data_IF_955096009301
#
_entry.id   IF_955096009301
#
_cell.length_a   1.000
_cell.length_b   1.000
_cell.length_c   1.000
_cell.angle_alpha   90.00
_cell.angle_beta   90.00
_cell.angle_gamma   90.00
#
_symmetry.space_group_name_H-M   'P 1'
#
loop_
_entity.id
_entity.type
_entity.pdbx_description
1 polymer ?
#
# COMPACT_ATOMS: atom_id res chain seq x y z
N UNK A 1 11.40 38.41 13.45
CA UNK A 1 12.11 39.63 12.93
C UNK A 1 13.85 38.81 12.98
N UNK A 2 14.10 37.64 12.95
CA UNK A 2 16.14 37.48 13.42
C UNK A 2 16.10 36.45 12.74
N UNK A 3 15.46 35.59 11.73
CA UNK A 3 15.42 34.97 10.46
C UNK A 3 15.65 35.76 9.32
N UNK A 4 15.41 37.11 9.22
CA UNK A 4 15.53 37.34 7.99
C UNK A 4 16.85 38.14 7.94
N UNK A 5 17.51 38.00 9.52
CA UNK A 5 19.26 38.93 9.42
C UNK A 5 20.01 37.86 9.35
N UNK A 6 20.11 36.97 9.27
CA UNK A 6 20.79 35.63 9.55
C UNK A 6 20.63 34.86 7.86
N UNK A 7 19.82 35.11 7.37
CA UNK A 7 20.13 34.95 5.86
C UNK A 7 20.58 35.44 4.74
N UNK A 8 20.94 37.05 5.01
CA UNK A 8 21.27 37.84 4.89
C UNK A 8 23.04 38.35 5.43
N UNK A 9 23.80 37.41 6.06
CA UNK A 9 25.32 37.36 6.39
C UNK A 9 25.83 36.03 5.90
N UNK A 10 24.97 35.33 5.21
CA UNK A 10 25.25 34.37 4.09
C UNK A 10 25.69 34.59 2.96
N UNK A 11 25.85 35.81 2.91
CA UNK A 11 26.41 36.07 1.47
C UNK A 11 25.02 35.92 0.17
N UNK A 12 23.95 35.29 0.20
CA UNK A 12 22.98 34.91 -0.52
C UNK A 12 21.96 36.27 -1.32
N UNK A 13 22.78 37.34 -0.87
CA UNK A 13 22.53 38.82 -1.07
C UNK A 13 22.59 39.35 -3.35
N UNK A 14 23.17 38.74 -3.35
CA UNK A 14 23.48 39.27 -5.24
C UNK A 14 23.46 37.70 -5.78
N UNK A 15 22.02 38.02 -6.84
CA UNK A 15 21.38 36.82 -7.87
C UNK A 15 22.55 36.57 -8.80
N UNK A 16 23.45 36.18 -9.00
CA UNK A 16 24.49 35.77 -9.77
C UNK A 16 25.73 35.19 -9.43
N UNK A 17 25.40 33.71 -9.85
CA UNK A 17 26.80 32.90 -9.59
C UNK A 17 25.99 31.64 -9.65
N UNK A 18 25.25 31.06 -9.39
CA UNK A 18 24.20 30.05 -9.55
C UNK A 18 23.69 30.30 -11.13
N UNK A 19 23.95 29.26 -11.96
CA UNK A 19 23.47 29.43 -13.64
C UNK A 19 22.63 28.95 -13.96
N UNK A 20 21.57 29.69 -13.19
CA UNK A 20 20.13 29.84 -13.90
C UNK A 20 20.19 31.31 -14.34
N UNK A 21 20.03 31.03 -15.87
CA UNK A 21 20.30 31.88 -16.78
C UNK A 21 18.76 32.71 -16.45
N UNK A 22 18.53 33.21 -17.56
CA UNK A 22 17.19 34.24 -17.00
C UNK A 22 15.56 33.34 -17.12
N UNK A 23 15.30 33.54 -15.64
CA UNK A 23 13.97 32.90 -15.59
C UNK A 23 13.28 33.30 -16.38
N UNK A 24 12.38 32.34 -17.30
CA UNK A 24 11.64 32.49 -18.61
C UNK A 24 10.43 33.09 -17.22
N UNK A 25 10.13 34.44 -17.91
CA UNK A 25 8.94 34.82 -17.17
C UNK A 25 8.29 34.11 -17.68
N UNK A 26 7.53 33.19 -17.67
CA UNK A 26 6.27 33.00 -18.14
C UNK A 26 4.89 33.19 -17.58
N UNK A 27 4.25 33.68 -18.53
CA UNK A 27 3.34 34.77 -17.94
C UNK A 27 2.51 33.95 -16.96
N UNK A 28 2.11 34.46 -15.92
CA UNK A 28 1.80 33.72 -14.61
C UNK A 28 -0.53 33.23 -15.63
N UNK A 29 -0.53 32.09 -14.97
CA UNK A 29 -1.68 31.17 -15.50
C UNK A 29 -2.78 32.23 -15.20
N UNK A 30 -2.99 33.38 -15.25
CA UNK A 30 -4.32 34.36 -14.78
C UNK A 30 -5.60 33.68 -14.87
N UNK A 31 -5.39 32.51 -13.52
CA UNK A 31 -6.86 31.33 -13.18
C UNK A 31 -8.00 33.05 -12.56
N UNK A 32 -8.90 32.75 -13.67
CA UNK A 32 -9.98 33.77 -13.20
C UNK A 32 -11.42 32.94 -12.34
N UNK A 33 -11.26 31.44 -12.24
CA UNK A 33 -12.45 31.13 -11.37
C UNK A 33 -11.81 31.04 -10.09
N UNK A 34 -12.71 31.40 -9.48
CA UNK A 34 -12.98 31.22 -7.88
C UNK A 34 -13.46 29.99 -7.10
N UNK A 35 -12.35 29.22 -6.49
CA UNK A 35 -12.49 27.97 -6.11
C UNK A 35 -13.86 27.56 -5.20
N UNK A 36 -14.73 26.55 -5.30
CA UNK A 36 -16.01 26.70 -4.83
C UNK A 36 -16.12 25.65 -3.75
N UNK A 37 -15.05 25.37 -3.32
CA UNK A 37 -15.07 24.16 -2.32
C UNK A 37 -13.62 24.31 -1.42
N UNK A 38 -12.35 23.86 -2.46
CA UNK A 38 -10.95 24.01 -1.76
C UNK A 38 -10.80 25.44 -1.21
N UNK A 39 -10.20 25.79 0.10
CA UNK A 39 -10.00 27.09 0.26
C UNK A 39 -7.87 26.88 0.61
N UNK A 40 -7.52 27.53 -0.42
CA UNK A 40 -5.99 27.91 -0.05
C UNK A 40 -5.87 29.06 1.16
N UNK A 41 -4.60 28.66 1.19
CA UNK A 41 -3.89 29.55 2.25
C UNK A 41 -3.31 30.92 1.33
N UNK A 42 -3.37 32.16 2.08
CA UNK A 42 -2.96 33.33 1.79
C UNK A 42 -1.93 33.56 0.89
N UNK A 43 -0.89 32.87 1.25
CA UNK A 43 0.56 32.98 1.05
C UNK A 43 0.60 31.84 -0.22
N UNK A 44 -0.33 30.76 -0.49
CA UNK A 44 -0.84 29.87 -2.09
C UNK A 44 -0.57 30.74 -2.77
N UNK A 45 0.33 30.22 -4.15
CA UNK A 45 0.00 30.81 -5.62
C UNK A 45 -1.18 29.66 -6.31
N UNK A 46 -2.52 30.05 -6.50
CA UNK A 46 -3.46 29.06 -7.17
C UNK A 46 -2.97 28.38 -8.41
N UNK A 47 -1.73 29.19 -9.12
CA UNK A 47 -1.82 29.07 -10.37
C UNK A 47 -0.57 27.61 -10.50
N UNK A 48 -0.46 27.33 -9.70
CA UNK A 48 -0.03 25.83 -9.27
C UNK A 48 -0.57 24.78 -9.53
N UNK A 49 -1.95 24.77 -8.84
CA UNK A 49 -2.93 23.83 -9.16
C UNK A 49 -3.18 23.05 -9.97
N UNK A 50 -4.02 21.83 -10.27
CA UNK A 50 -4.73 21.35 -11.26
C UNK A 50 -6.08 22.21 -11.27
N UNK A 51 -6.69 22.95 -12.78
CA UNK A 51 -7.58 23.44 -12.91
C UNK A 51 -9.26 22.82 -12.19
N UNK A 52 -9.37 21.42 -11.73
CA UNK A 52 -10.28 20.88 -10.70
C UNK A 52 -10.08 21.42 -9.96
N UNK A 53 -9.44 21.77 -8.86
CA UNK A 53 -9.51 22.14 -7.57
C UNK A 53 -10.17 23.69 -7.14
N UNK A 54 -10.52 24.68 -8.71
CA UNK A 54 -11.67 25.67 -8.78
C UNK A 54 -13.09 25.45 -8.59
N UNK A 55 -12.95 24.31 -9.11
CA UNK A 55 -14.97 23.40 -8.68
C UNK A 55 -15.12 22.61 -8.01
N UNK A 56 -16.22 22.34 -7.88
CA UNK A 56 -16.66 21.43 -6.96
C UNK A 56 -16.60 20.13 -7.24
N UNK A 57 -15.67 19.32 -6.25
CA UNK A 57 -15.59 17.93 -6.56
C UNK A 57 -16.84 17.44 -7.01
N UNK A 58 -18.20 17.28 -6.15
CA UNK A 58 -19.08 16.47 -6.35
C UNK A 58 -19.65 16.57 -8.50
N UNK A 59 -19.11 17.49 -8.72
CA UNK A 59 -19.19 17.70 -10.62
C UNK A 59 -18.12 17.26 -11.19
N UNK A 60 -16.90 16.73 -10.27
CA UNK A 60 -15.30 16.44 -10.95
C UNK A 60 -15.60 15.13 -11.47
N UNK A 61 -14.72 15.29 -13.16
CA UNK A 61 -14.68 13.83 -13.83
C UNK A 61 -13.28 13.58 -13.64
N UNK A 62 -13.00 12.47 -13.49
CA UNK A 62 -11.68 11.88 -13.65
C UNK A 62 -10.92 11.83 -14.72
N UNK A 63 -9.71 12.21 -14.91
CA UNK A 63 -8.84 12.40 -15.57
C UNK A 63 -8.65 10.66 -16.29
N UNK A 64 -8.94 10.05 -17.55
CA UNK A 64 -9.02 8.76 -18.00
C UNK A 64 -7.22 8.50 -18.82
N UNK A 65 -6.35 7.59 -18.08
CA UNK A 65 -5.59 7.10 -19.02
C UNK A 65 -6.04 7.34 -20.47
N UNK A 66 -4.87 7.00 -21.54
CA UNK A 66 -4.89 6.58 -23.15
C UNK A 66 -5.57 5.21 -22.82
N UNK A 67 -5.04 4.27 -22.33
CA UNK A 67 -5.99 2.85 -21.87
C UNK A 67 -7.07 2.89 -21.13
N UNK A 68 -8.17 4.18 -21.51
CA UNK A 68 -9.22 4.07 -20.35
C UNK A 68 -9.29 3.99 -19.32
N UNK A 69 -8.34 3.46 -18.18
CA UNK A 69 -8.18 3.73 -17.20
C UNK A 69 -8.12 4.92 -16.37
N UNK A 70 -8.68 4.80 -15.28
CA UNK A 70 -8.65 5.83 -14.08
C UNK A 70 -7.46 5.83 -12.77
N UNK A 71 -6.32 6.15 -12.48
CA UNK A 71 -5.35 6.07 -11.46
C UNK A 71 -5.54 7.19 -10.38
N UNK A 72 -5.57 7.06 -9.07
CA UNK A 72 -5.51 8.04 -8.13
C UNK A 72 -6.11 9.13 -8.19
N UNK A 73 -7.38 8.77 -8.18
CA UNK A 73 -8.43 9.87 -7.97
C UNK A 73 -8.65 10.37 -9.47
N UNK A 74 -7.85 10.19 -10.30
CA UNK A 74 -7.90 11.41 -11.70
C UNK A 74 -7.76 12.48 -11.89
N UNK A 75 -7.26 12.79 -10.93
CA UNK A 75 -7.05 14.13 -9.98
C UNK A 75 -6.35 14.76 -11.08
N UNK A 76 -5.04 14.28 -11.41
CA UNK A 76 -4.16 14.47 -12.61
C UNK A 76 -4.09 13.86 -13.60
N UNK A 77 -4.07 14.22 -14.90
CA UNK A 77 -3.31 13.34 -16.03
C UNK A 77 -2.14 12.69 -15.65
N UNK A 78 -2.56 11.66 -16.67
CA UNK A 78 -1.04 10.44 -16.87
C UNK A 78 -0.66 11.17 -17.93
N UNK A 79 1.01 10.43 -17.77
CA UNK A 79 1.85 10.75 -18.97
C UNK A 79 1.21 10.07 -20.27
N UNK A 80 1.19 10.44 -21.38
CA UNK A 80 0.63 10.03 -22.70
C UNK A 80 1.31 8.48 -23.50
N UNK A 81 0.92 7.58 -24.16
CA UNK A 81 2.15 6.85 -25.02
C UNK A 81 3.12 6.93 -25.06
N UNK A 82 3.34 8.06 -25.94
CA UNK A 82 4.57 8.42 -26.36
C UNK A 82 5.70 9.15 -25.41
N UNK A 83 5.34 9.28 -23.98
CA UNK A 83 6.05 9.69 -23.11
C UNK A 83 7.15 9.16 -22.28
N UNK A 84 8.56 9.43 -22.00
CA UNK A 84 9.25 9.05 -21.49
C UNK A 84 9.30 8.22 -19.90
N UNK A 85 8.09 8.92 -19.62
CA UNK A 85 7.07 8.70 -17.89
C UNK A 85 5.80 8.32 -18.67
N UNK A 86 5.61 7.45 -19.68
CA UNK A 86 4.21 6.80 -20.03
C UNK A 86 3.61 6.21 -19.10
N UNK A 87 2.30 6.27 -18.56
CA UNK A 87 1.22 5.46 -17.28
C UNK A 87 1.94 6.19 -15.99
N UNK A 88 2.82 7.20 -15.79
CA UNK A 88 3.29 7.70 -14.84
C UNK A 88 2.10 8.86 -14.51
N UNK A 89 1.53 9.32 -13.18
CA UNK A 89 0.99 10.32 -13.18
C UNK A 89 1.93 11.64 -13.38
N UNK A 90 1.13 12.37 -14.57
CA UNK A 90 1.60 13.94 -14.56
C UNK A 90 1.35 15.02 -13.14
N UNK A 91 2.32 14.80 -12.19
CA UNK A 91 2.42 16.05 -11.33
C UNK A 91 2.87 17.40 -11.54
N UNK A 92 2.85 17.47 -12.92
CA UNK A 92 2.90 18.62 -13.40
C UNK A 92 4.34 19.16 -13.34
N UNK A 93 5.12 20.18 -14.12
CA UNK A 93 7.04 20.58 -13.82
C UNK A 93 6.97 20.38 -12.49
N UNK A 94 8.66 20.47 -12.43
CA UNK A 94 8.87 19.48 -10.59
C UNK A 94 8.91 20.68 -9.80
N UNK A 95 9.28 21.88 -10.52
CA UNK A 95 9.14 22.93 -9.36
C UNK A 95 7.95 22.88 -9.19
N UNK A 96 6.80 22.89 -9.39
CA UNK A 96 5.28 23.59 -9.20
C UNK A 96 5.47 22.50 -8.17
N UNK A 97 5.23 21.06 -8.85
CA UNK A 97 5.10 19.86 -7.36
C UNK A 97 6.06 20.25 -6.19
N UNK A 98 7.67 21.30 -5.78
CA UNK A 98 8.00 21.44 -5.01
C UNK A 98 7.26 22.12 -4.22
N UNK A 99 7.01 23.47 -5.46
CA UNK A 99 5.96 24.51 -4.55
C UNK A 99 4.53 24.44 -3.56
N UNK A 100 4.27 23.15 -3.98
CA UNK A 100 2.89 22.56 -3.29
C UNK A 100 3.68 22.15 -2.29
N UNK A 101 4.66 21.27 -2.28
CA UNK A 101 5.33 20.43 -0.98
C UNK A 101 5.58 21.35 -0.04
N UNK A 102 6.41 22.48 -0.35
CA UNK A 102 6.76 22.85 0.34
C UNK A 102 5.13 23.89 1.03
N UNK A 103 4.77 24.64 0.43
CA UNK A 103 3.05 25.68 0.79
C UNK A 103 2.53 24.21 1.59
N UNK A 104 2.77 22.49 1.43
CA UNK A 104 2.06 22.00 2.75
C UNK A 104 2.11 22.58 3.94
N UNK A 105 3.42 22.75 4.60
CA UNK A 105 3.70 23.07 5.76
C UNK A 105 3.14 24.39 6.25
N UNK A 106 2.89 25.20 5.58
CA UNK A 106 1.54 25.98 6.08
C UNK A 106 0.02 25.38 6.77
N UNK A 107 0.05 24.24 6.39
CA UNK A 107 -1.41 23.19 6.55
C UNK A 107 -1.15 22.40 7.98
N UNK A 108 0.14 22.24 7.98
CA UNK A 108 0.54 21.49 9.05
C UNK A 108 0.34 22.04 10.59
N UNK A 109 -0.63 21.28 11.33
CA UNK A 109 -1.45 22.22 12.69
C UNK A 109 -1.18 23.19 13.08
N UNK A 110 -2.33 23.48 11.61
CA UNK A 110 -3.06 24.85 11.50
C UNK A 110 -4.69 24.78 11.35
N UNK A 111 -5.26 25.05 12.45
CA UNK A 111 -6.62 24.49 12.79
C UNK A 111 -7.49 25.09 12.40
N UNK A 112 -7.22 26.40 11.26
CA UNK A 112 -7.93 27.19 10.33
C UNK A 112 -8.23 25.99 8.90
N UNK A 113 -7.69 25.37 8.83
CA UNK A 113 -7.44 24.46 7.50
C UNK A 113 -7.57 22.89 7.70
N UNK A 114 -8.43 22.33 7.08
CA UNK A 114 -8.95 20.73 7.14
C UNK A 114 -7.87 20.30 6.45
N UNK A 115 -6.22 20.59 6.29
CA UNK A 115 -5.51 20.27 5.21
C UNK A 115 -5.12 21.16 4.08
N UNK A 116 -4.43 20.28 3.12
CA UNK A 116 -4.18 20.86 1.96
C UNK A 116 -4.98 21.25 0.87
N UNK A 117 -4.98 21.58 -0.08
CA UNK A 117 -5.92 21.91 -1.35
C UNK A 117 -6.20 20.28 -1.82
N UNK A 118 -5.46 19.83 -2.41
CA UNK A 118 -5.27 18.30 -2.19
C UNK A 118 -6.14 17.50 -1.75
N UNK A 119 -5.67 17.50 -0.67
CA UNK A 119 -6.35 16.64 0.93
C UNK A 119 -7.60 17.35 1.10
N UNK A 120 -8.27 18.24 0.73
CA UNK A 120 -9.93 19.06 0.91
C UNK A 120 -10.66 18.31 -0.71
N UNK A 121 -9.99 18.61 -1.27
CA UNK A 121 -10.66 18.19 -2.77
C UNK A 121 -11.09 16.45 -3.02
N UNK A 122 -10.14 15.80 -2.58
CA UNK A 122 -9.72 14.69 -2.39
C UNK A 122 -10.55 13.64 -0.97
N UNK A 123 -10.62 14.36 -0.26
CA UNK A 123 -11.43 13.84 1.22
C UNK A 123 -12.82 14.17 0.64
N UNK A 124 -13.30 15.08 -0.02
CA UNK A 124 -14.90 15.29 -0.48
C UNK A 124 -14.56 13.95 -1.44
N UNK A 125 -14.18 13.36 -2.21
CA UNK A 125 -14.38 12.07 -3.72
C UNK A 125 -14.23 11.17 -2.47
N UNK A 126 -13.88 10.91 -1.22
CA UNK A 126 -13.49 10.15 -0.76
C UNK A 126 -15.06 9.57 0.16
N UNK A 127 -15.38 10.44 0.59
CA UNK A 127 -17.02 10.49 1.32
C UNK A 127 -17.85 10.39 0.66
N UNK A 128 -17.98 10.93 -0.88
CA UNK A 128 -18.61 10.64 -2.03
C UNK A 128 -18.79 8.99 -2.22
N UNK A 129 -17.23 8.31 -2.94
CA UNK A 129 -17.45 6.80 -2.91
C UNK A 129 -18.02 6.13 -1.25
N UNK A 130 -17.62 6.62 -0.08
CA UNK A 130 -18.33 6.33 0.92
C UNK A 130 -19.65 6.11 0.61
N UNK A 131 -20.16 7.16 0.35
CA UNK A 131 -21.75 7.33 0.47
C UNK A 131 -22.09 6.33 -0.73
N UNK A 132 -21.56 6.28 -1.99
CA UNK A 132 -21.71 5.49 -3.03
C UNK A 132 -21.50 3.86 -2.33
N UNK A 133 -20.51 3.58 -2.01
CA UNK A 133 -20.76 1.96 -1.68
C UNK A 133 -21.48 1.81 -0.80
N UNK A 134 -21.65 2.40 0.15
CA UNK A 134 -22.94 1.98 1.71
C UNK A 134 -24.41 2.19 0.87
N UNK A 135 -24.70 2.51 -0.17
CA UNK A 135 -25.98 2.23 -1.45
C UNK A 135 -25.88 0.83 -2.03
N UNK A 136 -24.75 0.64 -2.27
CA UNK A 136 -24.19 -0.29 -3.48
C UNK A 136 -25.37 -1.41 -3.63
N UNK A 137 -25.95 -1.65 -4.21
CA UNK A 137 -26.63 -3.48 -4.20
C UNK A 137 -25.47 -4.16 -5.00
N UNK A 138 -25.26 -5.06 -4.19
CA UNK A 138 -24.34 -6.23 -4.42
C UNK A 138 -24.83 -7.39 -5.00
N UNK A 139 -26.11 -7.31 -4.74
CA UNK A 139 -26.89 -9.11 -5.43
C UNK A 139 -26.16 -10.29 -4.53
N UNK A 140 -25.76 -11.58 -5.40
CA UNK A 140 -24.94 -12.52 -4.67
C UNK A 140 -23.91 -12.36 -4.84
N UNK A 141 -22.94 -11.01 -5.37
CA UNK A 141 -21.32 -10.78 -5.67
C UNK A 141 -20.65 -11.23 -4.43
N UNK A 142 -20.95 -11.08 -3.46
CA UNK A 142 -20.24 -11.35 -1.70
C UNK A 142 -20.42 -13.14 -1.28
N UNK A 143 -21.16 -13.75 -2.04
CA UNK A 143 -20.99 -15.17 -1.28
C UNK A 143 -21.13 -15.99 -2.82
N UNK A 144 -20.22 -15.39 -3.80
CA UNK A 144 -19.71 -15.81 -5.41
C UNK A 144 -17.58 -15.49 -5.28
N UNK A 145 -17.43 -16.93 -5.38
CA UNK A 145 -15.79 -17.04 -5.51
C UNK A 145 -14.92 -16.42 -6.69
N UNK A 146 -14.40 -15.46 -6.66
CA UNK A 146 -13.63 -14.92 -7.83
C UNK A 146 -12.43 -15.24 -7.86
N UNK A 147 -11.81 -15.75 -9.28
CA UNK A 147 -10.63 -16.19 -9.62
C UNK A 147 -10.13 -14.94 -10.12
N UNK A 148 -8.66 -14.72 -9.59
CA UNK A 148 -7.98 -13.39 -9.87
C UNK A 148 -6.80 -14.04 -10.50
N UNK A 149 -6.17 -12.84 -11.21
CA UNK A 149 -4.52 -12.99 -11.21
C UNK A 149 -3.78 -12.11 -10.88
N UNK A 150 -2.99 -11.63 -10.25
CA UNK A 150 -1.93 -10.54 -9.85
C UNK A 150 -0.84 -10.87 -10.77
N UNK A 151 -0.42 -9.54 -11.17
CA UNK A 151 1.05 -9.43 -11.95
C UNK A 151 1.99 -8.30 -11.22
N UNK A 152 2.69 -8.54 -11.13
CA UNK A 152 3.57 -7.20 -10.91
C UNK A 152 4.05 -6.13 -12.41
N UNK A 153 3.49 -4.98 -12.32
CA UNK A 153 3.52 -4.35 -13.36
C UNK A 153 4.82 -3.87 -13.89
N UNK A 154 4.76 -3.88 -15.51
CA UNK A 154 5.97 -3.78 -15.96
C UNK A 154 7.14 -4.97 -15.65
N UNK A 155 6.74 -5.82 -15.22
CA UNK A 155 7.94 -7.15 -14.97
C UNK A 155 7.99 -7.88 -16.13
N UNK A 156 8.31 -8.03 -17.21
CA UNK A 156 8.32 -9.15 -18.71
C UNK A 156 9.70 -9.87 -19.11
N UNK A 157 9.32 -11.21 -19.31
CA UNK A 157 10.02 -11.61 -19.89
C UNK A 157 10.36 -10.97 -21.62
N UNK A 158 11.54 -11.46 -21.79
CA UNK A 158 11.84 -10.72 -23.73
C UNK A 158 10.86 -11.47 -24.58
N UNK A 159 9.55 -12.01 -24.60
CA UNK A 159 8.74 -12.55 -24.95
C UNK A 159 7.60 -11.58 -24.82
N UNK A 160 7.23 -10.97 -23.74
CA UNK A 160 6.38 -10.06 -22.97
C UNK A 160 5.57 -10.67 -22.11
N UNK A 161 6.00 -12.13 -21.95
CA UNK A 161 4.84 -12.49 -20.76
C UNK A 161 5.37 -12.24 -19.46
N UNK A 162 4.21 -12.02 -18.64
CA UNK A 162 4.20 -11.62 -16.74
C UNK A 162 5.53 -12.29 -16.34
N UNK A 163 6.29 -12.29 -15.59
CA UNK A 163 7.80 -12.98 -14.85
C UNK A 163 7.05 -13.15 -13.66
N UNK A 164 6.49 -12.57 -12.92
CA UNK A 164 5.44 -12.60 -11.35
C UNK A 164 4.28 -12.58 -11.36
N UNK A 165 3.98 -13.27 -11.22
CA UNK A 165 2.75 -13.73 -11.00
C UNK A 165 1.71 -14.70 -10.10
N UNK A 166 0.48 -14.40 -9.68
CA UNK A 166 -0.05 -15.34 -8.83
C UNK A 166 -1.45 -15.32 -9.27
N UNK A 167 -2.28 -16.86 -9.52
CA UNK A 167 -3.44 -16.95 -9.58
C UNK A 167 -3.91 -17.36 -8.62
N UNK A 168 -5.06 -16.88 -7.89
CA UNK A 168 -5.56 -17.54 -6.57
C UNK A 168 -7.69 -17.06 -6.82
N UNK A 169 -7.59 -17.78 -5.91
CA UNK A 169 -9.47 -17.64 -5.14
C UNK A 169 -9.89 -17.40 -4.05
N UNK A 170 -10.79 -16.47 -4.29
CA UNK A 170 -11.38 -15.82 -2.93
C UNK A 170 -12.64 -15.57 -3.24
N UNK A 171 -13.84 -15.10 -1.94
CA UNK A 171 -14.80 -14.52 -1.97
C UNK A 171 -14.95 -13.39 -2.39
N UNK A 172 -15.80 -12.90 -3.07
CA UNK A 172 -16.05 -11.43 -3.55
C UNK A 172 -16.76 -10.93 -1.54
N UNK A 173 -16.98 -11.30 -0.83
CA UNK A 173 -17.51 -11.00 0.42
C UNK A 173 -16.24 -10.91 1.31
N UNK A 174 -14.73 -11.09 1.21
CA UNK A 174 -13.64 -11.35 1.64
C UNK A 174 -13.41 -9.49 1.69
N UNK A 175 -13.17 -9.20 2.84
CA UNK A 175 -13.03 -7.63 3.59
C UNK A 175 -11.20 -6.83 2.52
N UNK A 176 -11.63 -6.04 2.22
CA UNK A 176 -10.11 -5.35 0.81
C UNK A 176 -9.17 -5.64 2.11
N UNK A 177 -9.41 -5.15 3.51
CA UNK A 177 -8.30 -5.25 4.48
C UNK A 177 -7.50 -6.54 4.94
N UNK A 178 -8.77 -7.97 5.12
CA UNK A 178 -8.06 -9.08 5.06
C UNK A 178 -7.28 -9.87 3.21
N UNK A 179 -8.19 -9.52 2.59
CA UNK A 179 -7.27 -9.65 0.78
C UNK A 179 -5.77 -8.88 1.33
N UNK A 180 -5.54 -7.53 1.10
CA UNK A 180 -4.19 -7.16 1.47
C UNK A 180 -3.76 -7.99 2.58
N UNK A 181 -3.66 -8.13 3.86
CA UNK A 181 -3.15 -8.48 5.16
C UNK A 181 -3.20 -10.18 5.09
N UNK A 182 -4.17 -10.83 4.53
CA UNK A 182 -4.12 -11.96 5.12
C UNK A 182 -3.75 -13.03 3.33
N UNK A 183 -4.23 -12.25 2.42
CA UNK A 183 -3.93 -12.73 1.21
C UNK A 183 -3.03 -12.34 0.23
N UNK A 184 -2.79 -11.09 -0.06
CA UNK A 184 -1.97 -10.65 -1.25
C UNK A 184 -0.19 -10.77 -1.00
N UNK A 185 -0.19 -9.60 0.29
CA UNK A 185 1.34 -10.02 1.31
C UNK A 185 1.94 -11.00 1.43
N UNK A 186 0.98 -12.30 1.71
CA UNK A 186 2.08 -13.50 2.22
C UNK A 186 1.87 -14.09 0.80
N UNK A 187 1.07 -13.95 -0.46
CA UNK A 187 0.75 -14.98 -1.44
C UNK A 187 2.47 -14.17 -2.31
N UNK A 188 2.36 -13.00 -2.18
CA UNK A 188 3.57 -12.60 -3.29
C UNK A 188 4.70 -12.88 -2.28
N UNK A 189 4.87 -12.81 -1.01
CA UNK A 189 5.97 -13.43 -0.35
C UNK A 189 6.59 -12.42 0.35
N UNK A 190 5.88 -10.98 0.50
CA UNK A 190 6.59 -9.94 1.38
C UNK A 190 5.82 -10.22 3.08
N UNK A 191 5.87 -9.01 4.02
CA UNK A 191 6.15 -9.21 5.27
C UNK A 191 4.72 -8.12 5.70
N UNK A 192 4.35 -9.62 6.77
CA UNK A 192 2.87 -8.35 6.61
C UNK A 192 2.90 -7.63 7.77
N UNK A 193 2.39 -6.22 8.66
CA UNK A 193 2.45 -5.25 8.90
C UNK A 193 3.99 -4.33 8.73
N UNK A 194 4.88 -4.50 7.53
CA UNK A 194 6.04 -3.96 8.07
C UNK A 194 5.19 -2.67 6.90
N UNK A 195 4.94 -2.85 6.12
CA UNK A 195 4.42 -1.49 5.11
C UNK A 195 2.87 -1.08 4.72
N UNK A 196 2.58 0.06 4.51
CA UNK A 196 1.29 0.20 3.94
C UNK A 196 1.01 -0.10 2.60
N UNK A 197 -0.15 0.21 2.10
CA UNK A 197 -0.65 -0.54 1.11
C UNK A 197 -1.48 0.29 0.99
N UNK A 198 -2.43 0.16 -0.77
CA UNK A 198 -3.55 0.62 -1.36
C UNK A 198 -4.09 -0.09 -2.83
N UNK A 199 -5.14 -0.03 -3.05
CA UNK A 199 -6.18 -0.60 -3.71
C UNK A 199 -6.39 0.92 -5.00
N UNK A 200 -6.32 0.59 -6.12
CA UNK A 200 -6.64 1.71 -6.88
C UNK A 200 -7.67 1.39 -7.86
N UNK A 201 -9.10 1.10 -8.13
CA UNK A 201 -10.12 0.73 -8.70
C UNK A 201 -10.27 1.53 -10.76
N UNK A 202 -9.47 0.91 -11.16
CA UNK A 202 -9.42 1.65 -12.60
C UNK A 202 -10.54 2.56 -13.08
N UNK A 203 -11.90 2.11 -12.76
CA UNK A 203 -12.80 2.41 -13.12
C UNK A 203 -13.56 3.20 -12.48
N UNK A 204 -12.99 4.03 -11.87
CA UNK A 204 -13.66 5.20 -10.96
C UNK A 204 -12.19 5.49 -10.61
N UNK A 205 -11.14 5.18 -10.39
CA UNK A 205 -9.85 6.02 -9.48
C UNK A 205 -9.93 5.83 -8.09
N UNK A 206 -10.96 5.46 -7.73
CA UNK A 206 -11.37 5.26 -6.11
C UNK A 206 -9.98 4.43 -5.19
N UNK A 207 -9.27 4.90 -4.62
CA UNK A 207 -8.36 4.52 -3.85
C UNK A 207 -8.49 4.08 -2.44
N UNK A 208 -8.13 2.75 -1.98
CA UNK A 208 -8.37 2.22 -0.79
C UNK A 208 -7.52 1.78 0.23
N UNK A 209 -7.08 1.80 1.24
CA UNK A 209 -5.79 1.64 1.97
C UNK A 209 -6.14 1.63 3.78
N UNK A 210 -5.28 1.24 4.58
CA UNK A 210 -5.64 1.95 6.42
C UNK A 210 -5.08 3.14 6.31
N UNK A 211 -5.82 3.68 6.46
CA UNK A 211 -5.83 4.64 6.31
C UNK A 211 -5.39 5.29 8.33
N UNK A 212 -5.00 4.50 9.38
CA UNK A 212 -5.27 4.57 10.67
C UNK A 212 -3.39 3.74 10.99
N UNK A 213 -3.22 3.29 9.64
CA UNK A 213 -1.16 3.06 9.49
C UNK A 213 -0.81 4.09 9.88
N UNK A 214 0.46 3.52 11.12
CA UNK A 214 1.58 4.30 11.53
C UNK A 214 3.19 3.88 11.03
N UNK A 215 2.79 3.18 9.64
CA UNK A 215 4.02 2.80 9.12
C UNK A 215 4.49 3.81 8.29
N UNK A 216 6.23 3.89 8.53
CA UNK A 216 7.11 4.87 8.36
C UNK A 216 7.25 4.97 7.10
N UNK A 217 6.72 5.04 5.76
CA UNK A 217 6.00 4.76 3.97
C UNK A 217 4.94 5.74 3.94
N UNK A 218 4.09 5.67 5.28
CA UNK A 218 3.15 6.76 5.17
C UNK A 218 3.22 7.86 5.16
N UNK A 219 4.50 8.26 5.33
CA UNK A 219 4.94 9.69 4.95
C UNK A 219 4.51 9.68 3.22
N UNK A 220 4.88 9.12 2.40
CA UNK A 220 4.56 9.06 0.96
C UNK A 220 3.38 8.79 0.74
N UNK A 221 1.93 8.70 1.35
CA UNK A 221 0.63 9.25 1.26
C UNK A 221 0.22 10.33 -0.09
N UNK A 222 0.92 11.52 -0.34
CA UNK A 222 0.48 12.15 -1.74
C UNK A 222 1.21 11.38 -2.65
N UNK A 223 1.79 10.42 -3.15
CA UNK A 223 2.04 9.84 -4.25
C UNK A 223 1.21 8.75 -4.43
N UNK A 224 0.52 8.62 -3.62
CA UNK A 224 -1.07 7.55 -3.55
C UNK A 224 -2.21 8.40 -3.87
N UNK A 225 -1.96 9.12 -4.40
CA UNK A 225 -3.75 10.33 -4.58
C UNK A 225 -3.92 11.24 -3.70
N UNK A 226 -3.06 11.59 -2.31
CA UNK A 226 -3.68 12.49 -1.03
C UNK A 226 -4.28 12.18 -0.32
N UNK A 227 -4.96 10.68 -0.50
CA UNK A 227 -6.10 10.29 0.48
C UNK A 227 -6.73 8.95 -0.09
N UNK A 228 -7.21 8.21 0.74
CA UNK A 228 -7.92 6.91 0.41
C UNK A 228 -9.22 6.62 1.24
N UNK A 229 -10.00 5.85 0.82
CA UNK A 229 -10.97 5.26 1.96
C UNK A 229 -10.42 4.59 2.61
N UNK A 230 -10.93 4.61 3.84
CA UNK A 230 -10.16 3.65 4.86
C UNK A 230 -10.89 2.07 4.62
N UNK A 231 -10.09 1.60 4.51
CA UNK A 231 -10.57 0.27 4.07
C UNK A 231 -11.17 -0.95 4.88
N UNK A 232 -11.29 -0.61 6.52
CA UNK A 232 -12.37 -0.86 7.46
C UNK A 232 -12.36 0.60 8.49
N UNK A 233 -13.48 0.78 8.73
CA UNK A 233 -13.91 1.79 9.67
C UNK A 233 -15.31 2.27 10.64
N UNK A 234 -15.52 2.37 10.94
CA UNK A 234 -17.03 3.04 11.43
C UNK A 234 -18.04 3.06 10.59
N UNK A 235 -17.21 3.62 9.30
CA UNK A 235 -18.02 4.25 8.14
C UNK A 235 -18.85 3.33 7.24
N UNK A 236 -17.65 1.79 6.94
CA UNK A 236 -17.88 0.95 6.06
C UNK A 236 -16.65 0.02 6.43
N UNK A 237 -17.15 -1.54 6.02
CA UNK A 237 -16.21 -2.28 6.11
C UNK A 237 -16.62 -2.69 4.47
N UNK A 238 -15.60 -2.77 3.20
CA UNK A 238 -15.74 -2.83 2.02
C UNK A 238 -15.08 -4.30 1.81
N UNK A 239 -15.38 -4.68 0.77
CA UNK A 239 -15.41 -5.97 0.64
C UNK A 239 -14.66 -6.08 -1.05
N UNK A 240 -14.20 -6.94 -1.71
CA UNK A 240 -13.74 -7.16 -3.07
C UNK A 240 -14.79 -6.99 -4.13
N UNK A 241 -16.16 -7.45 -3.96
CA UNK A 241 -17.21 -7.57 -4.88
C UNK A 241 -17.67 -5.73 -4.37
N UNK A 242 -16.98 -5.25 -4.18
CA UNK A 242 -17.38 -3.76 -3.44
C UNK A 242 -16.62 -2.73 -4.39
N UNK A 243 -15.25 -3.53 -4.89
CA UNK A 243 -14.41 -2.75 -5.85
C UNK A 243 -14.43 -3.39 -7.33
N UNK A 244 -14.86 -4.49 -7.36
CA UNK A 244 -15.06 -5.36 -8.49
C UNK A 244 -16.19 -6.16 -8.64
N UNK A 245 -16.91 -5.69 -9.94
CA UNK A 245 -18.23 -6.69 -10.03
C UNK A 245 -18.35 -7.37 -11.09
N UNK A 246 -17.27 -7.29 -11.89
CA UNK A 246 -17.49 -7.98 -13.31
C UNK A 246 -16.20 -8.95 -14.06
N UNK A 247 -16.25 -9.59 -14.66
CA UNK A 247 -15.14 -10.33 -15.29
C UNK A 247 -14.31 -9.41 -16.09
N UNK A 248 -13.19 -9.33 -16.13
CA UNK A 248 -12.25 -8.29 -16.99
C UNK A 248 -11.92 -6.99 -16.21
N UNK A 249 -12.49 -6.40 -15.36
CA UNK A 249 -12.52 -5.28 -14.33
C UNK A 249 -11.08 -5.25 -13.51
N UNK A 250 -10.27 -4.33 -13.64
CA UNK A 250 -8.76 -4.60 -12.62
C UNK A 250 -8.72 -2.99 -11.96
N UNK A 251 -8.16 -3.47 -10.98
CA UNK A 251 -7.47 -2.13 -9.84
C UNK A 251 -6.08 -2.69 -9.96
N UNK A 252 -5.25 -1.29 -9.20
CA UNK A 252 -3.67 -1.85 -8.91
C UNK A 252 -3.47 -2.39 -8.11
N UNK A 253 -2.94 -2.99 -7.14
CA UNK A 253 -2.46 -3.15 -5.50
C UNK A 253 -0.91 -2.81 -5.22
N UNK A 254 -1.00 -1.90 -4.63
CA UNK A 254 0.42 -1.39 -4.42
C UNK A 254 0.65 -1.59 -2.93
N UNK A 255 1.90 -1.72 -3.01
CA UNK A 255 2.58 -2.77 -1.62
C UNK A 255 3.79 -1.56 -1.20
N UNK A 256 3.84 -0.80 -0.19
CA UNK A 256 5.18 0.06 0.25
C UNK A 256 4.66 1.01 -0.31
N UNK A 257 4.37 2.54 0.31
CA UNK A 257 4.29 3.43 -0.22
C UNK A 257 5.90 4.06 -0.77
N UNK A 258 7.04 3.49 0.07
CA UNK A 258 7.74 4.39 -0.36
C UNK A 258 8.72 3.19 -1.51
N UNK A 259 8.86 2.47 -1.51
CA UNK A 259 9.34 1.59 -2.83
C UNK A 259 8.79 1.24 -4.26
N UNK A 260 7.42 1.76 -4.13
CA UNK A 260 5.76 1.75 -5.00
C UNK A 260 5.74 0.46 -5.40
N UNK A 261 5.72 -0.48 -5.29
CA UNK A 261 5.85 -2.15 -5.80
C UNK A 261 4.25 -2.38 -6.53
N UNK A 262 4.17 -1.44 -7.31
CA UNK A 262 3.03 -1.78 -8.51
C UNK A 262 2.25 -3.03 -8.95
N UNK A 263 1.27 -3.48 -8.64
CA UNK A 263 0.37 -4.37 -9.20
C UNK A 263 -0.71 -4.81 -9.64
N UNK A 264 -1.00 -5.39 -10.76
CA UNK A 264 -2.22 -5.57 -11.52
C UNK A 264 -3.20 -6.83 -11.22
N UNK A 265 -4.31 -6.69 -10.38
CA UNK A 265 -5.05 -7.59 -10.45
C UNK A 265 -6.33 -7.38 -11.07
N UNK A 266 -6.85 -8.86 -11.61
CA UNK A 266 -7.82 -8.91 -12.66
C UNK A 266 -8.45 -9.71 -12.33
N UNK A 267 -10.09 -9.69 -12.69
CA UNK A 267 -10.78 -10.71 -12.23
C UNK A 267 -11.04 -11.46 -13.75
N UNK A 268 -10.27 -12.85 -13.37
CA UNK A 268 -10.50 -14.10 -14.78
C UNK A 268 -11.86 -14.42 -14.54
N UNK A 269 -12.33 -14.93 -13.68
CA UNK A 269 -13.64 -15.84 -13.50
C UNK A 269 -14.56 -14.84 -12.47
N UNK A 270 -15.83 -14.93 -12.65
CA UNK A 270 -16.53 -15.19 -11.34
C UNK A 270 -17.79 -16.28 -11.09
N UNK A 271 -17.32 -17.17 -10.15
CA UNK A 271 -17.94 -18.76 -10.10
C UNK A 271 -19.40 -18.49 -9.72
N UNK A 272 -20.28 -19.12 -9.82
CA UNK A 272 -22.05 -19.26 -9.84
C UNK A 272 -21.89 -19.51 -8.02
N UNK A 273 -22.85 -18.72 -7.75
CA UNK A 273 -22.96 -19.28 -6.15
C UNK A 273 -23.11 -20.79 -5.70
N UNK A 274 -23.83 -21.35 -6.68
CA UNK A 274 -23.40 -23.02 -6.25
C UNK A 274 -22.45 -23.43 -6.59
N UNK A 275 -21.36 -22.89 -7.10
CA UNK A 275 -19.72 -24.00 -7.48
C UNK A 275 -19.15 -23.36 -6.15
N UNK A 276 -19.86 -22.08 -5.67
CA UNK A 276 -19.24 -21.27 -4.50
C UNK A 276 -18.48 -21.68 -3.36
N UNK A 277 -17.25 -21.95 -3.05
CA UNK A 277 -16.87 -22.51 -1.47
C UNK A 277 -16.75 -21.45 -0.82
N UNK A 278 -16.45 -20.47 -1.31
CA UNK A 278 -16.25 -18.88 0.24
C UNK A 278 -14.82 -19.16 0.21
N UNK A 279 -13.81 -19.96 -0.22
CA UNK A 279 -12.46 -20.45 0.21
C UNK A 279 -11.54 -19.65 0.00
N UNK A 280 -10.33 -18.89 0.39
CA UNK A 280 -8.82 -18.42 -0.06
C UNK A 280 -8.46 -20.20 -0.89
N UNK A 281 -8.02 -19.58 -1.84
CA UNK A 281 -7.25 -20.91 -3.11
C UNK A 281 -6.37 -20.35 -3.65
N UNK A 282 -4.95 -20.81 -3.31
CA UNK A 282 -4.18 -20.65 -4.05
C UNK A 282 -3.77 -21.61 -5.24
N UNK A 283 -3.69 -20.81 -6.94
CA UNK A 283 -3.98 -21.54 -7.76
C UNK A 283 -2.74 -21.86 -8.90
N UNK A 284 -1.90 -21.30 -8.85
CA UNK A 284 -0.64 -21.13 -9.61
C UNK A 284 -0.08 -19.94 -9.39
N UNK A 285 1.61 -20.02 -9.62
CA UNK A 285 2.19 -18.76 -9.71
C UNK A 285 3.29 -18.78 -10.37
N UNK A 286 4.42 -17.95 -11.12
CA UNK A 286 5.52 -17.81 -11.25
C UNK A 286 6.35 -16.15 -11.04
N UNK A 287 7.55 -16.66 -10.63
CA UNK A 287 8.81 -15.69 -10.47
C UNK A 287 9.02 -15.52 -9.00
N UNK A 288 9.96 -15.67 -8.29
CA UNK A 288 10.41 -15.07 -6.93
C UNK A 288 9.82 -13.45 -6.32
N UNK A 289 9.24 -13.40 -5.05
CA UNK A 289 9.26 -12.48 -4.64
C UNK A 289 10.53 -11.65 -4.26
N UNK A 290 10.46 -10.25 -5.20
CA UNK A 290 10.81 -9.13 -4.93
C UNK A 290 11.03 -9.43 -3.61
N UNK A 291 12.69 -8.67 -2.95
CA UNK A 291 13.25 -8.09 -1.81
C UNK A 291 12.78 -7.22 -0.53
N UNK A 292 12.39 -7.20 0.33
CA UNK A 292 11.66 -5.99 1.57
C UNK A 292 12.69 -4.69 0.98
N UNK A 293 12.38 -3.73 0.80
CA UNK A 293 13.22 -2.28 0.95
C UNK A 293 14.14 -2.67 -0.04
N UNK A 294 13.49 -2.73 -1.56
CA UNK A 294 13.87 -3.29 -2.48
C UNK A 294 13.82 -2.03 -4.27
N UNK A 295 13.02 -1.06 -3.61
CA UNK A 295 13.10 -0.09 -4.27
C UNK A 295 12.73 -0.07 -5.50
N UNK A 296 11.34 -0.77 -5.38
CA UNK A 296 10.13 -0.76 -6.79
C UNK A 296 10.20 -1.89 -8.01
N UNK A 297 9.54 -1.70 -8.58
CA UNK A 297 9.77 -2.85 -10.03
C UNK A 297 10.85 -2.27 -10.60
N UNK A 298 10.82 -1.23 -11.47
CA UNK A 298 12.18 -0.83 -12.13
C UNK A 298 13.54 -1.10 -11.43
N UNK A 299 14.03 -1.11 -10.03
CA UNK A 299 14.97 -1.51 -9.28
C UNK A 299 15.27 -3.14 -9.52
N UNK A 300 13.78 -3.96 -9.43
CA UNK A 300 14.13 -5.05 -9.92
C UNK A 300 14.54 -5.59 -11.23
N UNK A 301 13.76 -5.32 -12.09
CA UNK A 301 14.41 -5.64 -13.30
C UNK A 301 15.98 -5.68 -13.64
N UNK A 302 16.32 -4.67 -13.26
CA UNK A 302 17.63 -4.27 -13.21
C UNK A 302 18.44 -5.25 -12.60
N UNK A 303 18.14 -5.51 -11.43
CA UNK A 303 18.75 -6.55 -10.21
C UNK A 303 18.11 -8.36 -10.89
N UNK A 304 16.69 -8.58 -11.67
CA UNK A 304 16.73 -9.63 -12.38
C UNK A 304 17.84 -9.47 -13.58
N UNK A 305 18.11 -8.62 -14.22
CA UNK A 305 19.65 -8.51 -15.43
C UNK A 305 20.26 -8.88 -15.05
N UNK A 306 21.29 -8.36 -13.56
CA UNK A 306 21.93 -8.56 -12.84
C UNK A 306 22.33 -10.00 -12.65
N UNK A 307 21.35 -10.72 -12.07
CA UNK A 307 20.82 -12.32 -11.44
C UNK A 307 21.78 -13.09 -13.06
N UNK A 308 20.45 -12.79 -14.22
CA UNK A 308 20.71 -13.43 -15.24
C UNK A 308 22.23 -13.68 -16.07
N UNK A 309 22.60 -12.44 -16.34
CA UNK A 309 23.45 -12.01 -17.15
C UNK A 309 24.75 -10.96 -16.93
N UNK A 310 24.49 -10.57 -15.38
CA UNK A 310 25.54 -9.93 -14.60
C UNK A 310 27.02 -10.55 -14.55
N UNK A 311 27.98 -9.79 -14.42
CA UNK A 311 29.29 -10.46 -13.83
C UNK A 311 29.03 -11.28 -12.17
N UNK A 312 29.94 -11.77 -11.92
CA UNK A 312 30.19 -12.49 -10.66
C UNK A 312 29.31 -11.35 -9.28
N UNK A 313 30.36 -10.41 -9.85
CA UNK A 313 30.07 -9.16 -8.55
C UNK A 313 29.03 -8.56 -8.73
N UNK A 314 28.10 -8.13 -9.73
CA UNK A 314 27.34 -7.67 -9.67
C UNK A 314 25.86 -8.88 -9.51
N UNK A 315 26.20 -10.06 -9.73
CA UNK A 315 25.21 -11.21 -9.42
C UNK A 315 25.28 -11.27 -7.38
N UNK A 316 26.54 -10.87 -6.93
CA UNK A 316 26.84 -11.26 -5.86
C UNK A 316 26.45 -9.81 -4.69
N UNK A 317 25.93 -9.20 -5.55
CA UNK A 317 25.60 -7.88 -4.83
C UNK A 317 24.18 -7.62 -4.77
N UNK A 318 23.23 -8.38 -5.47
CA UNK A 318 22.11 -8.79 -5.42
C UNK A 318 21.97 -9.57 -4.50
N UNK A 319 22.19 -10.82 -4.22
CA UNK A 319 22.20 -11.89 -3.69
C UNK A 319 22.46 -11.82 -2.20
N UNK A 320 23.45 -11.16 -2.08
CA UNK A 320 23.67 -9.62 -0.86
C UNK A 320 22.68 -9.10 0.16
N UNK A 321 21.83 -7.79 -0.87
CA UNK A 321 20.82 -7.86 -0.38
C UNK A 321 19.93 -8.76 0.05
N UNK A 322 19.26 -9.46 -1.36
CA UNK A 322 18.32 -10.60 -0.71
C UNK A 322 18.49 -11.37 0.94
N UNK A 323 19.81 -11.64 0.95
CA UNK A 323 20.10 -12.23 1.96
C UNK A 323 20.17 -11.53 3.87
N UNK A 324 20.03 -10.27 3.37
CA UNK A 324 19.45 -9.38 4.37
C UNK A 324 18.61 -8.58 4.43
N UNK A 325 17.56 -8.64 3.80
CA UNK A 325 15.74 -8.59 3.47
C UNK A 325 15.06 -9.18 4.15
N UNK A 326 13.86 -8.70 4.69
CA UNK A 326 13.04 -9.44 5.83
C UNK A 326 12.26 -10.73 5.40
N UNK A 327 11.35 -10.25 4.25
CA UNK A 327 10.73 -11.74 3.18
C UNK A 327 11.89 -12.87 3.14
N UNK A 328 13.48 -12.87 3.32
CA UNK A 328 14.41 -13.52 2.86
C UNK A 328 15.06 -14.14 4.11
N UNK A 329 14.29 -13.43 5.30
CA UNK A 329 15.59 -14.18 6.83
C UNK A 329 15.50 -15.54 7.13
N UNK A 330 16.11 -16.15 7.11
CA UNK A 330 16.14 -17.71 7.29
C UNK A 330 16.20 -18.37 5.90
N UNK A 331 15.97 -17.64 5.22
CA UNK A 331 16.07 -18.55 3.92
C UNK A 331 17.51 -18.83 2.86
N UNK A 332 18.09 -19.97 2.88
CA UNK A 332 19.47 -20.25 2.36
C UNK A 332 19.20 -19.85 0.86
N UNK A 333 19.94 -18.45 0.53
CA UNK A 333 19.99 -17.89 -0.41
C UNK A 333 21.12 -17.89 -1.47
N UNK A 334 21.72 -18.95 -2.07
CA UNK A 334 23.04 -19.07 -2.61
C UNK A 334 22.81 -18.51 -3.85
N UNK A 335 24.42 -18.78 -4.62
CA UNK A 335 24.73 -18.34 -5.77
C UNK A 335 23.84 -19.39 -7.27
N UNK A 336 22.99 -20.25 -6.46
CA UNK A 336 21.80 -21.06 -7.56
C UNK A 336 20.37 -20.29 -7.28
N UNK A 337 20.17 -19.16 -6.39
CA UNK A 337 18.85 -18.75 -6.91
C UNK A 337 18.51 -18.02 -7.63
N UNK A 338 17.17 -18.91 -8.39
CA UNK A 338 16.68 -18.69 -9.72
C UNK A 338 15.60 -17.77 -9.22
N UNK A 339 15.71 -16.34 -9.69
CA UNK A 339 13.99 -15.36 -9.57
C UNK A 339 13.04 -15.72 -10.49
N UNK A 340 13.15 -16.63 -11.41
CA UNK A 340 11.90 -17.42 -12.15
C UNK A 340 11.13 -18.35 -11.17
N UNK A 341 11.88 -18.94 -10.11
CA UNK A 341 11.02 -19.96 -9.59
C UNK A 341 9.99 -19.62 -8.50
N UNK A 342 9.12 -20.52 -8.31
CA UNK A 342 7.89 -20.26 -7.65
C UNK A 342 7.14 -21.25 -6.78
N UNK A 343 7.20 -21.23 -5.41
CA UNK A 343 6.81 -22.45 -4.47
C UNK A 343 5.76 -22.51 -4.22
N UNK A 344 4.67 -22.94 -5.01
CA UNK A 344 3.26 -23.13 -4.59
C UNK A 344 2.64 -23.58 -3.27
N UNK A 345 3.71 -24.42 -3.17
CA UNK A 345 3.57 -25.23 -1.20
C UNK A 345 4.07 -24.31 -0.70
N UNK A 346 5.00 -23.30 -0.19
CA UNK A 346 5.77 -22.66 0.42
C UNK A 346 4.64 -21.14 0.39
N UNK A 347 3.77 -21.05 -0.21
CA UNK A 347 2.63 -19.61 -0.64
C UNK A 347 2.00 -20.26 -0.20
N UNK A 348 1.36 -21.32 0.15
CA UNK A 348 0.11 -21.67 0.38
C UNK A 348 0.43 -21.91 2.21
N UNK A 349 1.18 -22.69 2.19
CA UNK A 349 1.78 -22.19 4.03
C UNK A 349 1.75 -20.90 4.20
N UNK A 350 2.11 -20.05 4.06
CA UNK A 350 2.42 -18.72 4.10
C UNK A 350 1.25 -17.76 4.11
N UNK A 351 0.22 -17.75 3.23
CA UNK A 351 -1.22 -17.53 3.39
C UNK A 351 -1.79 -18.40 4.54
N UNK A 352 -2.18 -19.45 4.23
CA UNK A 352 -2.32 -19.92 5.73
C UNK A 352 -1.91 -19.60 6.82
N UNK A 353 -0.73 -19.60 7.32
CA UNK A 353 -0.22 -18.86 8.25
C UNK A 353 -0.97 -17.40 8.79
N UNK A 354 -0.73 -16.81 7.87
CA UNK A 354 -1.54 -15.50 7.77
C UNK A 354 -2.95 -15.34 8.06
N UNK A 355 -3.66 -16.24 7.09
CA UNK A 355 -4.89 -16.20 7.77
C UNK A 355 -5.29 -17.38 9.07
N UNK A 356 -4.37 -18.25 9.63
CA UNK A 356 -4.15 -18.81 10.82
C UNK A 356 -3.77 -17.60 12.09
N UNK A 357 -3.87 -16.59 11.56
CA UNK A 357 -3.37 -14.90 13.13
C UNK A 357 -4.32 -14.15 13.22
N UNK A 358 -4.32 -13.05 14.31
CA UNK A 358 -5.09 -12.53 14.38
C UNK A 358 -4.37 -11.17 13.07
N UNK A 359 -5.65 -9.98 12.55
CA UNK A 359 -5.00 -8.85 12.02
C UNK A 359 -4.21 -8.69 12.49
N UNK A 360 -2.97 -7.68 11.58
CA UNK A 360 -2.05 -6.75 11.58
C UNK A 360 -2.48 -5.88 12.50
N UNK A 361 -2.16 -4.99 13.27
CA UNK A 361 -2.40 -3.91 14.01
C UNK A 361 -1.43 -2.64 13.38
N UNK A 362 -2.51 -2.02 12.31
CA UNK A 362 -1.63 -0.53 11.75
C UNK A 362 -1.05 0.59 12.46
N UNK A 363 -1.80 1.01 13.69
CA UNK A 363 -1.29 1.68 14.78
C UNK A 363 -0.05 1.33 15.26
N UNK A 364 0.58 0.48 14.83
CA UNK A 364 1.87 -0.24 15.35
C UNK A 364 2.56 -1.23 14.57
N UNK A 365 2.82 -0.56 12.91
CA UNK A 365 3.38 -1.70 12.21
C UNK A 365 4.93 -2.26 12.71
N UNK A 366 5.77 -3.29 12.02
CA UNK A 366 6.72 -3.11 11.96
C UNK A 366 7.44 -1.86 11.62
N UNK A 367 8.85 -1.96 12.47
CA UNK A 367 9.76 -0.59 12.50
C UNK A 367 11.07 -1.35 12.98
N UNK A 368 12.04 -1.24 12.35
CA UNK A 368 13.38 -1.16 12.83
C UNK A 368 13.63 0.19 13.55
N UNK A 369 14.15 -0.28 14.91
CA UNK A 369 14.56 1.08 15.74
C UNK A 369 16.13 0.61 16.36
N UNK A 370 16.86 1.67 16.33
CA UNK A 370 18.58 1.80 16.03
C UNK A 370 18.28 2.94 17.39
N UNK A 371 18.53 2.41 18.95
CA UNK A 371 18.48 3.00 20.30
C UNK A 371 19.89 4.23 19.94
N UNK A 372 19.67 5.00 20.43
CA UNK A 372 21.10 6.00 20.02
C UNK A 372 21.23 5.90 22.10
N UNK A 373 20.56 5.76 22.66
CA UNK A 373 20.62 5.87 24.37
C UNK A 373 20.36 4.51 24.74
N UNK A 374 20.52 4.19 26.13
CA UNK A 374 20.24 2.78 26.81
C UNK A 374 18.47 3.51 27.22
N UNK A 375 18.29 4.72 27.85
CA UNK A 375 17.16 4.96 27.71
C UNK A 375 15.90 4.83 26.56
N UNK A 376 16.57 5.15 25.62
CA UNK A 376 15.69 4.66 24.33
C UNK A 376 14.99 3.30 24.22
N UNK A 377 16.04 3.04 24.72
CA UNK A 377 15.39 0.83 24.94
C UNK A 377 13.81 0.87 25.42
N UNK A 378 13.82 1.89 26.57
CA UNK A 378 12.86 1.86 27.43
C UNK A 378 11.49 2.09 26.97
N UNK A 379 11.63 3.25 25.50
CA UNK A 379 10.43 2.97 24.94
C UNK A 379 10.00 3.14 23.94
N UNK A 380 8.89 2.82 23.31
CA UNK A 380 8.39 2.60 22.08
C UNK A 380 8.76 3.86 20.78
N UNK A 381 9.36 3.73 19.71
CA UNK A 381 9.51 4.41 18.73
C UNK A 381 8.83 5.69 18.27
N UNK A 382 8.92 6.47 17.96
CA UNK A 382 7.66 7.06 17.29
C UNK A 382 7.06 6.81 16.31
N UNK A 383 7.53 5.94 15.70
CA UNK A 383 6.33 5.48 14.82
C UNK A 383 5.40 4.27 15.22
N UNK A 384 5.83 3.64 16.30
CA UNK A 384 4.84 2.75 17.20
C UNK A 384 4.74 3.43 18.27
N UNK A 385 4.11 4.95 18.89
CA UNK A 385 4.76 5.40 20.08
C UNK A 385 3.54 5.60 20.45
N UNK A 386 2.00 4.84 20.31
CA UNK A 386 0.58 5.08 20.54
C UNK A 386 1.15 3.53 21.98
N UNK A 387 0.82 3.68 23.11
CA UNK A 387 0.65 2.56 24.60
C UNK A 387 -0.06 1.99 23.68
N UNK A 388 0.42 0.55 23.87
CA UNK A 388 -0.60 -0.63 23.43
C UNK A 388 -2.00 -0.79 23.87
N UNK A 389 -3.09 -0.79 23.35
CA UNK A 389 -4.87 -1.01 23.92
C UNK A 389 -4.67 -2.30 24.23
N UNK A 390 -5.64 -2.23 25.59
CA UNK A 390 -6.00 -3.53 25.75
C UNK A 390 -5.98 -4.43 25.21
N UNK A 391 -5.13 -5.78 25.38
CA UNK A 391 -5.26 -7.28 24.84
C UNK A 391 -4.22 -7.07 23.86
N UNK A 392 -4.07 -5.36 23.40
CA UNK A 392 -2.15 -5.69 22.39
C UNK A 392 -0.78 -5.75 23.03
N UNK A 393 0.55 -6.15 22.59
CA UNK A 393 1.92 -6.60 23.46
C UNK A 393 2.43 -5.92 22.09
N UNK A 394 3.58 -4.98 22.85
CA UNK A 394 4.71 -4.40 22.11
C UNK A 394 5.64 -5.73 22.22
N UNK A 395 6.10 -6.41 20.53
CA UNK A 395 7.05 -7.49 20.44
C UNK A 395 8.10 -6.87 20.20
N UNK A 396 9.02 -6.82 20.45
CA UNK A 396 10.29 -6.55 19.79
C UNK A 396 11.30 -7.93 19.78
N UNK A 397 12.23 -7.62 18.85
CA UNK A 397 13.13 -8.78 18.11
C UNK A 397 14.54 -8.26 17.89
N UNK A 398 15.29 -8.94 18.69
CA UNK A 398 16.52 -8.16 18.59
C UNK A 398 17.52 -9.03 17.16
N UNK A 399 18.31 -8.42 16.80
CA UNK A 399 19.43 -8.62 15.71
C UNK A 399 20.30 -8.99 16.05
N UNK A 400 21.52 -9.94 15.51
CA UNK A 400 22.45 -10.78 16.17
C UNK A 400 21.79 -11.88 17.80
N UNK A 401 22.56 -12.60 17.75
CA UNK A 401 21.94 -13.85 18.75
C UNK A 401 21.99 -13.63 20.44
N UNK A 402 21.94 -13.86 21.47
CA UNK A 402 21.55 -13.98 22.62
C UNK A 402 23.11 -13.75 23.01
N UNK A 403 23.50 -12.02 22.73
CA UNK A 403 25.17 -11.72 23.47
C UNK A 403 25.91 -11.47 22.43
N UNK A 404 25.60 -10.12 22.47
CA UNK A 404 26.38 -8.80 21.72
C UNK A 404 26.10 -7.86 21.77
N UNK A 405 25.84 -6.50 22.53
CA UNK A 405 25.80 -5.13 22.48
C UNK A 405 24.56 -4.61 22.68
N UNK A 406 24.48 -4.24 23.87
CA UNK A 406 22.87 -3.70 24.34
C UNK A 406 22.30 -2.63 22.79
N UNK A 407 22.84 -2.19 22.49
CA UNK A 407 22.65 -1.26 21.85
C UNK A 407 22.43 -1.39 19.68
N UNK A 408 22.24 -2.90 20.01
CA UNK A 408 22.02 -2.88 18.72
C UNK A 408 20.97 -2.85 17.95
N UNK A 409 20.28 -2.69 16.52
CA UNK A 409 19.15 -2.59 16.30
C UNK A 409 18.19 -3.52 16.44
N UNK A 410 16.63 -3.42 16.74
CA UNK A 410 15.74 -4.31 16.94
C UNK A 410 14.71 -4.06 16.00
N UNK A 411 13.96 -4.91 15.43
CA UNK A 411 12.61 -4.76 14.94
C UNK A 411 11.51 -5.07 15.92
N UNK A 412 10.49 -4.13 16.07
CA UNK A 412 9.38 -3.76 17.20
C UNK A 412 7.83 -3.77 16.11
N UNK A 413 7.25 -4.25 17.16
CA UNK A 413 5.81 -4.27 16.38
C UNK A 413 4.47 -4.26 17.36
N UNK A 414 3.27 -3.60 17.14
CA UNK A 414 2.00 -3.95 18.36
C UNK A 414 1.61 -5.41 17.46
N UNK A 415 1.63 -6.46 18.36
CA UNK A 415 0.26 -7.48 18.17
C UNK A 415 -0.70 -7.43 19.11
N UNK A 416 -1.67 -8.08 18.45
CA UNK A 416 -2.68 -8.45 19.34
C UNK A 416 -3.60 -9.98 19.71
N UNK A 417 -3.83 -10.28 20.66
CA UNK A 417 -3.81 -11.47 20.87
C UNK A 417 -5.96 -11.81 21.10
N UNK A 418 -6.24 -10.69 20.44
CA UNK A 418 -7.90 -10.69 20.75
C UNK A 418 -7.99 -11.05 19.20
N UNK A 419 -9.51 -11.90 19.53
CA UNK A 419 -10.11 -12.46 18.06
C UNK A 419 -10.30 -11.32 17.36
N UNK A 420 -10.22 -11.49 16.05
CA UNK A 420 -10.69 -10.18 14.94
C UNK A 420 -12.21 -10.14 15.17
N UNK A 421 -12.96 -9.13 14.18
CA UNK A 421 -14.26 -8.84 14.05
C UNK A 421 -14.94 -9.92 13.88
N UNK A 422 -16.02 -10.40 13.77
CA UNK A 422 -17.02 -11.11 12.49
C UNK A 422 -16.86 -10.58 11.35
N UNK A 423 -17.45 -9.05 11.61
CA UNK A 423 -17.61 -7.83 10.23
C UNK A 423 -16.22 -7.50 10.02
N UNK A 424 -15.74 -7.82 8.17
CA UNK A 424 -14.18 -7.99 7.74
C UNK A 424 -13.11 -9.13 8.47
N UNK A 425 -13.49 -9.58 9.23
CA UNK A 425 -12.91 -11.20 9.67
C UNK A 425 -13.25 -11.96 9.00
N UNK A 426 -11.98 -13.05 8.94
CA UNK A 426 -12.41 -14.63 7.37
C UNK A 426 -12.08 -15.54 8.88
N UNK A 427 -12.48 -16.70 8.50
CA UNK A 427 -12.18 -18.21 9.32
C UNK A 427 -10.52 -18.18 9.05
N UNK A 428 -9.96 -18.39 10.10
CA UNK A 428 -8.96 -18.90 10.35
C UNK A 428 -8.54 -19.98 9.53
N UNK A 429 -9.25 -20.93 8.99
CA UNK A 429 -8.29 -22.18 8.22
C UNK A 429 -8.50 -21.97 7.23
N UNK A 430 -9.48 -21.53 6.42
CA UNK A 430 -9.95 -21.53 5.01
C UNK A 430 -10.33 -20.19 4.75
N UNK A 431 -10.09 -18.80 5.13
CA UNK A 431 -10.03 -17.85 4.71
C UNK A 431 -11.43 -17.09 4.35
N UNK A 432 -12.60 -18.41 4.51
CA UNK A 432 -14.06 -17.77 4.35
C UNK A 432 -14.64 -16.52 4.82
N UNK A 433 -15.06 -15.53 5.08
CA UNK A 433 -15.60 -14.36 4.96
C UNK A 433 -17.91 -14.67 5.67
N UNK A 434 -17.49 -15.76 5.42
CA UNK A 434 -19.03 -16.55 5.76
C UNK A 434 -19.01 -16.88 7.02
N UNK A 435 -20.58 -17.37 7.35
CA UNK A 435 -21.13 -17.63 8.62
C UNK A 435 -20.06 -17.78 9.82
N UNK A 436 -19.43 -16.97 10.50
CA UNK A 436 -18.05 -17.02 11.38
C UNK A 436 -18.49 -17.16 12.70
N UNK A 437 -18.36 -17.98 13.25
CA UNK A 437 -18.00 -18.34 14.72
C UNK A 437 -16.65 -18.23 15.28
N UNK A 438 -17.02 -17.76 16.47
CA UNK A 438 -15.95 -17.31 17.26
C UNK A 438 -15.73 -18.66 18.66
N UNK A 439 -14.80 -19.36 18.66
CA UNK A 439 -14.20 -20.19 19.38
C UNK A 439 -14.43 -19.81 21.08
N UNK A 440 -14.90 -20.36 21.83
CA UNK A 440 -15.34 -20.07 23.05
C UNK A 440 -14.38 -20.77 23.97
N UNK A 441 -13.30 -22.00 23.40
CA UNK A 441 -12.52 -21.74 24.23
C UNK A 441 -11.02 -21.50 24.34
N UNK A 442 -10.56 -21.39 22.80
CA UNK A 442 -9.45 -20.17 22.58
C UNK A 442 -9.65 -18.84 22.83
N UNK A 443 -11.00 -18.51 22.60
CA UNK A 443 -11.46 -17.15 22.56
C UNK A 443 -10.88 -16.20 21.48
N UNK A 444 -9.45 -16.94 20.77
CA UNK A 444 -8.80 -15.71 19.38
C UNK A 444 -9.54 -16.11 17.90
N UNK A 445 -9.53 -17.65 17.61
CA UNK A 445 -10.23 -17.69 16.42
C UNK A 445 -11.67 -17.72 15.92
N UNK A 446 -11.44 -17.38 14.67
CA UNK A 446 -12.78 -17.72 13.84
C UNK A 446 -12.94 -18.61 12.80
N UNK A 447 -14.22 -19.43 12.94
CA UNK A 447 -14.46 -20.12 11.96
C UNK A 447 -16.10 -20.33 11.54
N UNK A 448 -15.98 -20.50 10.09
CA UNK A 448 -17.08 -20.93 9.20
C UNK A 448 -17.71 -21.51 9.46
N UNK A 449 -17.24 -22.75 10.64
CA UNK A 449 -18.62 -24.04 10.43
C UNK A 449 -17.15 -25.17 11.26
N UNK A 450 -17.98 -26.40 11.72
CA UNK A 450 -17.18 -27.38 12.46
C UNK A 450 -15.98 -27.83 11.82
N UNK A 451 -15.92 -28.21 10.54
CA UNK A 451 -14.79 -28.89 10.15
C UNK A 451 -13.63 -27.98 10.44
N UNK A 452 -14.20 -26.62 9.94
CA UNK A 452 -12.62 -25.92 10.16
C UNK A 452 -12.70 -25.71 11.86
N UNK A 453 -13.44 -25.79 12.81
CA UNK A 453 -13.25 -25.56 14.25
C UNK A 453 -12.46 -26.55 14.19
N UNK A 454 -12.45 -27.97 14.20
CA UNK A 454 -11.92 -29.40 14.29
C UNK A 454 -10.02 -28.85 14.45
N UNK A 455 -9.94 -28.29 12.91
CA UNK A 455 -8.54 -28.69 12.49
C UNK A 455 -8.07 -26.97 13.33
N UNK A 456 -8.40 -25.72 13.47
CA UNK A 456 -7.81 -24.98 14.14
C UNK A 456 -7.81 -24.89 15.82
N UNK A 457 -8.43 -26.68 16.22
CA UNK A 457 -8.01 -26.53 17.22
C UNK A 457 -6.91 -27.85 17.54
N UNK A 458 -6.91 -28.58 16.81
CA UNK A 458 -5.55 -29.49 16.88
C UNK A 458 -4.04 -28.49 16.51
N UNK A 459 -3.61 -28.94 18.23
CA UNK A 459 -2.15 -28.77 17.91
C UNK A 459 -1.45 -29.57 16.84
N UNK A 460 -0.57 -28.57 15.99
CA UNK A 460 0.92 -28.80 15.01
C UNK A 460 1.26 -29.72 15.95
N UNK A 461 1.46 -30.96 16.34
CA UNK A 461 2.79 -31.77 16.65
C UNK A 461 4.04 -32.06 16.44
#
# INVERSE_FOLDING_TARGET
>A
MRLLSMLQSMGLGDNRGLGLGPASRRAKKKFTKKPQYVRFHEDDDPSVYPEAFFSHPDKFEPHKSWDGKIIWWGVQPIFPKDHEFEGAVDHGEGEELMMRKMAANLYVDNARFDGTPEEQFVNRLVERQIEKLSKLDLGDLQDRDYTLKIVMDDIHDAAGNDRIWREFRVSGGLSISALADKVLTPLMGWVRNYHAHAFTVHKDGAVYGPTESKAIDMMHTQSIGYGAVPEKSNRGVWTLAHLLQAEGETMIWLYDYGDNWRHIITVEEIAPVSESTGKVAILDGAGACPREDGSGNHIWVEDLQKLRAGTIRERNEVLTELRKALNYKGKPITADFDPDAFDLAEARARVHAALASPDSVWSGPKSFVYPLCEEAMDSPSPVTAGAPKKGQTLERTWEGGEGGDRMGRFMQEITTSRRDKKVGGCCWNCGSPHNLSGCSRCKKTLYCGTECQKVSISPSF
#
